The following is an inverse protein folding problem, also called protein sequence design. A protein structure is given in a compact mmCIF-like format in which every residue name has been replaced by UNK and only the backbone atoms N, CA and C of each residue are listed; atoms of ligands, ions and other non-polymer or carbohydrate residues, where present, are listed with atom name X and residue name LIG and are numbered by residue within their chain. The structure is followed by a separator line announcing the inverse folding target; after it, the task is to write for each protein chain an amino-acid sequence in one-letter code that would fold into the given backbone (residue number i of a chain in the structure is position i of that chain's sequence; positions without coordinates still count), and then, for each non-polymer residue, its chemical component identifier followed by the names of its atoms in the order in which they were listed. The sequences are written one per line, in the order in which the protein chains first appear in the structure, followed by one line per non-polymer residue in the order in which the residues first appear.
data_IF_597253653973
#
_entry.id   IF_597253653973
#
_cell.length_a   1.000
_cell.length_b   1.000
_cell.length_c   1.000
_cell.angle_alpha   90.00
_cell.angle_beta   90.00
_cell.angle_gamma   90.00
#
_symmetry.space_group_name_H-M   'P 1'
#
loop_
_entity.id
_entity.type
_entity.pdbx_description
1 polymer ?
#
# COMPACT_ATOMS: atom_id res chain seq x y z
N UNK A 1 -47.24 15.47 -23.23
CA UNK A 1 -47.01 14.45 -23.15
C UNK A 1 -45.36 14.11 -22.82
N UNK A 2 -44.93 14.77 -24.09
CA UNK A 2 -43.31 14.77 -23.73
C UNK A 2 -42.29 15.11 -22.87
N UNK A 3 -42.69 16.06 -22.33
CA UNK A 3 -41.78 16.86 -21.15
C UNK A 3 -41.82 16.25 -19.60
N UNK A 4 -42.30 15.14 -19.37
CA UNK A 4 -42.08 13.89 -18.37
C UNK A 4 -41.50 12.76 -18.52
N UNK A 5 -41.17 12.41 -19.74
CA UNK A 5 -40.71 11.29 -20.38
C UNK A 5 -38.83 11.79 -20.72
N UNK A 6 -39.08 13.09 -20.11
CA UNK A 6 -37.26 13.60 -20.48
C UNK A 6 -36.79 13.25 -18.78
N UNK A 7 -37.97 13.82 -17.99
CA UNK A 7 -37.26 13.90 -16.59
C UNK A 7 -36.68 12.30 -16.11
N UNK A 8 -38.28 11.20 -16.04
CA UNK A 8 -37.60 9.96 -16.29
C UNK A 8 -36.48 9.41 -16.56
N UNK A 9 -36.14 9.89 -18.12
CA UNK A 9 -34.80 9.30 -18.67
C UNK A 9 -33.76 10.21 -17.91
N UNK A 10 -33.50 11.17 -17.66
CA UNK A 10 -32.92 11.71 -16.18
C UNK A 10 -32.27 11.27 -15.35
N UNK A 11 -33.52 10.75 -14.80
CA UNK A 11 -33.51 9.85 -13.76
C UNK A 11 -32.74 8.71 -13.64
N UNK A 12 -33.04 7.92 -14.81
CA UNK A 12 -32.38 6.54 -15.23
C UNK A 12 -31.21 6.86 -15.34
N UNK A 13 -30.77 7.83 -15.84
CA UNK A 13 -29.41 8.04 -16.35
C UNK A 13 -28.43 8.43 -14.77
N UNK A 14 -29.12 9.01 -14.14
CA UNK A 14 -28.65 9.55 -12.38
C UNK A 14 -28.41 8.20 -11.90
N UNK A 15 -29.18 7.16 -11.66
CA UNK A 15 -29.60 6.36 -11.01
C UNK A 15 -27.93 5.34 -11.27
N UNK A 16 -27.22 4.64 -12.53
CA UNK A 16 -26.30 3.74 -12.98
C UNK A 16 -24.79 4.83 -12.52
N UNK A 17 -25.63 5.87 -12.29
CA UNK A 17 -23.84 6.73 -11.30
C UNK A 17 -23.74 6.14 -10.04
N UNK A 18 -24.65 6.08 -8.69
CA UNK A 18 -24.23 5.66 -7.54
C UNK A 18 -23.80 4.12 -6.73
N UNK A 19 -23.76 3.34 -8.02
CA UNK A 19 -22.83 2.16 -6.80
C UNK A 19 -21.39 1.74 -7.76
N UNK A 20 -20.29 2.84 -7.47
CA UNK A 20 -19.14 2.91 -7.30
C UNK A 20 -19.12 2.46 -5.88
N UNK A 21 -19.20 1.46 -4.85
CA UNK A 21 -18.94 0.62 -3.33
C UNK A 21 -17.06 1.33 -3.71
N UNK A 22 -16.32 1.60 -2.92
CA UNK A 22 -15.19 1.34 -3.11
C UNK A 22 -14.85 0.18 -2.34
N UNK A 23 -14.30 -0.55 -3.37
CA UNK A 23 -13.78 -2.01 -3.24
C UNK A 23 -13.32 -2.09 -1.65
N UNK A 24 -13.82 -2.54 -0.93
CA UNK A 24 -12.97 -3.07 0.54
C UNK A 24 -11.76 -4.18 -0.07
N UNK A 25 -11.07 -3.54 -0.87
CA UNK A 25 -10.07 -4.15 -1.71
C UNK A 25 -8.66 -3.91 -1.08
N UNK A 26 -8.45 -2.65 -0.14
CA UNK A 26 -7.22 -1.95 0.70
C UNK A 26 -7.02 -2.96 1.94
N UNK A 27 -5.91 -4.23 2.15
CA UNK A 27 -5.63 -5.20 2.48
C UNK A 27 -4.27 -4.08 3.29
N UNK A 28 -4.46 -4.49 4.65
CA UNK A 28 -3.42 -3.92 5.37
C UNK A 28 -2.16 -5.27 5.71
N UNK A 29 -0.89 -5.18 5.06
CA UNK A 29 0.18 -5.69 5.00
C UNK A 29 0.94 -6.12 6.66
N UNK A 30 0.77 -7.22 6.93
CA UNK A 30 1.08 -7.44 8.34
C UNK A 30 2.66 -7.28 8.31
N UNK A 31 3.29 -6.18 9.29
CA UNK A 31 4.90 -6.14 9.29
C UNK A 31 5.63 -6.77 10.78
N UNK A 32 6.77 -6.98 10.34
CA UNK A 32 7.95 -7.45 11.29
C UNK A 32 8.96 -6.78 11.24
N UNK A 33 8.47 -5.35 12.41
CA UNK A 33 9.80 -4.68 12.90
C UNK A 33 10.62 -5.50 13.71
N UNK A 34 12.11 -5.12 13.03
CA UNK A 34 13.50 -5.78 13.57
C UNK A 34 13.82 -3.88 14.15
N UNK A 35 14.16 -3.83 15.44
CA UNK A 35 14.84 -2.45 15.98
C UNK A 35 16.06 -2.90 17.01
N UNK A 36 17.14 -2.43 16.71
CA UNK A 36 18.63 -2.63 17.69
C UNK A 36 18.09 -2.55 18.56
N UNK A 37 18.51 -3.58 19.60
CA UNK A 37 17.46 -3.28 21.45
C UNK A 37 18.83 -2.09 22.02
N UNK A 38 17.94 -0.90 22.32
CA UNK A 38 18.69 0.12 23.46
C UNK A 38 17.67 -0.15 24.25
N UNK A 39 18.39 0.05 25.35
CA UNK A 39 18.54 -0.21 26.94
C UNK A 39 17.07 0.00 27.40
N UNK A 40 16.45 0.48 26.58
CA UNK A 40 15.11 1.40 27.39
C UNK A 40 13.83 1.31 26.66
N UNK A 41 13.18 0.39 27.61
CA UNK A 41 11.77 0.06 27.17
C UNK A 41 10.83 1.42 26.66
N UNK A 42 10.90 1.33 25.02
CA UNK A 42 9.90 2.22 24.50
C UNK A 42 8.91 1.80 23.40
N UNK A 43 7.71 2.51 24.30
CA UNK A 43 6.61 1.72 23.44
C UNK A 43 6.85 1.16 21.79
N UNK A 44 6.80 -0.10 21.26
CA UNK A 44 7.03 -0.53 20.11
C UNK A 44 6.14 0.39 18.98
N UNK A 45 5.75 1.61 18.93
CA UNK A 45 5.02 2.26 17.91
C UNK A 45 5.58 1.09 16.59
N UNK A 46 4.85 0.47 15.35
CA UNK A 46 4.83 0.13 14.32
C UNK A 46 5.53 1.61 13.35
N UNK A 47 6.62 1.51 13.24
CA UNK A 47 7.30 2.97 12.20
C UNK A 47 6.63 2.70 10.59
N UNK A 48 6.27 1.53 10.00
CA UNK A 48 5.43 2.13 8.96
C UNK A 48 4.02 1.12 8.90
N UNK A 49 2.76 1.56 8.38
CA UNK A 49 1.60 1.02 7.87
C UNK A 49 1.76 0.39 5.93
N UNK A 50 1.14 -0.38 6.19
CA UNK A 50 1.49 -0.88 4.80
C UNK A 50 -0.43 -1.53 4.40
N UNK A 51 -0.54 -0.94 3.23
CA UNK A 51 -2.04 -0.92 2.75
C UNK A 51 -1.66 -2.09 1.28
N UNK A 52 -1.92 -2.80 0.71
CA UNK A 52 -2.37 -3.30 -0.95
C UNK A 52 -3.48 -3.09 -0.86
N UNK A 53 -3.91 -2.47 -2.04
CA UNK A 53 -5.37 -2.05 -2.79
C UNK A 53 -5.20 -2.49 -4.39
N UNK A 54 -5.77 -3.77 -4.53
CA UNK A 54 -5.41 -4.28 -6.18
C UNK A 54 -3.92 -4.39 -6.24
N UNK A 55 -3.02 -3.64 -7.28
CA UNK A 55 -1.75 -3.56 -7.76
C UNK A 55 -1.00 -2.11 -6.58
N UNK A 56 -1.87 -1.12 -6.56
CA UNK A 56 -1.28 -0.23 -5.57
C UNK A 56 -0.94 -0.17 -4.37
N UNK A 57 0.45 -0.57 -3.94
CA UNK A 57 0.84 -0.38 -2.98
C UNK A 57 1.53 0.83 -2.05
N UNK A 58 0.52 1.31 -0.65
CA UNK A 58 0.60 2.54 -0.12
C UNK A 58 1.31 2.24 1.32
N UNK A 59 2.33 2.73 1.62
CA UNK A 59 3.51 2.92 2.87
C UNK A 59 2.78 4.25 3.70
N UNK A 60 2.43 4.25 5.00
CA UNK A 60 2.23 5.48 5.29
C UNK A 60 3.67 5.19 6.71
N UNK A 61 4.38 5.88 6.87
CA UNK A 61 5.34 5.99 7.92
C UNK A 61 4.43 7.10 9.18
N UNK A 62 4.39 6.63 10.14
CA UNK A 62 4.00 6.87 11.75
C UNK A 62 5.22 8.23 11.98
N UNK A 63 6.26 8.42 12.47
CA UNK A 63 7.11 9.70 11.70
C UNK A 63 7.53 9.79 10.54
N UNK A 64 7.65 10.97 9.96
CA UNK A 64 8.50 10.91 8.42
C UNK A 64 9.70 10.86 8.75
N UNK A 65 9.99 9.46 8.01
CA UNK A 65 11.04 8.80 8.31
C UNK A 65 12.17 9.21 6.84
N UNK A 66 13.75 9.54 7.47
CA UNK A 66 14.72 9.70 7.02
C UNK A 66 15.65 8.49 6.58
N UNK A 67 16.07 8.69 5.21
CA UNK A 67 17.09 7.50 4.90
C UNK A 67 16.61 6.21 5.31
N UNK A 68 14.80 6.15 4.21
CA UNK A 68 14.17 4.55 3.88
C UNK A 68 14.76 4.27 2.27
N UNK A 69 15.06 2.98 2.79
CA UNK A 69 15.29 2.05 1.84
C UNK A 69 14.17 0.83 1.59
N UNK A 70 13.55 1.05 0.40
CA UNK A 70 11.93 0.12 0.32
C UNK A 70 12.51 -0.94 -0.90
N UNK A 71 12.38 -2.07 -0.62
CA UNK A 71 12.57 -3.20 -1.66
C UNK A 71 11.71 -3.95 -1.82
N UNK A 72 11.31 -4.21 -2.82
CA UNK A 72 9.50 -5.44 -3.01
C UNK A 72 10.92 -7.08 -4.32
N UNK A 73 10.30 -7.69 -3.53
CA UNK A 73 11.01 -9.33 -3.85
C UNK A 73 9.94 -9.84 -4.50
N UNK A 74 9.94 -10.66 -5.28
CA UNK A 74 9.34 -11.71 -6.12
C UNK A 74 9.72 -13.00 -4.82
N UNK A 75 9.08 -13.51 -4.50
CA UNK A 75 9.25 -14.46 -3.27
C UNK A 75 9.74 -15.70 -4.06
N UNK A 76 8.96 -15.85 -5.19
CA UNK A 76 9.84 -17.34 -6.07
C UNK A 76 10.71 -17.15 -6.57
N UNK A 77 10.58 -16.14 -7.42
CA UNK A 77 11.55 -15.81 -8.59
C UNK A 77 13.02 -15.36 -7.30
N UNK A 78 12.99 -14.95 -6.44
CA UNK A 78 14.05 -13.80 -5.83
C UNK A 78 14.15 -13.12 -6.83
N UNK A 79 13.65 -12.12 -7.48
CA UNK A 79 13.86 -11.24 -8.64
C UNK A 79 13.53 -9.82 -7.87
N UNK A 80 14.33 -8.59 -7.69
CA UNK A 80 14.06 -7.31 -7.17
C UNK A 80 13.28 -6.65 -8.25
N UNK A 81 11.86 -6.32 -8.15
CA UNK A 81 10.70 -5.55 -9.05
C UNK A 81 11.10 -4.11 -8.44
N UNK A 82 11.01 -3.79 -7.45
CA UNK A 82 11.53 -2.61 -6.67
C UNK A 82 12.31 -2.22 -5.92
N UNK A 83 13.17 -1.14 -6.41
CA UNK A 83 14.27 -0.55 -5.48
C UNK A 83 14.32 0.87 -5.53
N UNK A 84 13.88 1.47 -3.78
CA UNK A 84 14.15 2.46 -4.21
C UNK A 84 14.90 3.27 -2.50
N UNK A 85 16.03 4.34 -2.99
CA UNK A 85 16.55 4.98 -1.31
C UNK A 85 16.07 6.36 -1.66
N UNK A 86 14.97 6.74 -0.70
CA UNK A 86 14.86 8.10 -0.14
C UNK A 86 15.70 8.20 0.78
N UNK A 87 15.99 10.03 0.73
CA UNK A 87 16.92 10.72 1.47
C UNK A 87 15.91 11.73 2.53
N UNK A 88 14.41 11.53 1.73
CA UNK A 88 13.37 12.90 1.89
C UNK A 88 12.83 12.80 3.04
N UNK A 89 11.80 13.34 3.73
CA UNK A 89 11.09 13.44 4.66
C UNK A 89 9.88 12.94 4.37
N UNK A 90 9.35 11.29 3.94
CA UNK A 90 7.63 11.17 3.44
C UNK A 90 7.27 10.63 3.98
N UNK A 91 5.70 10.98 4.46
CA UNK A 91 4.51 10.38 5.02
C UNK A 91 3.95 9.55 4.67
N UNK A 92 3.76 9.34 3.18
CA UNK A 92 3.20 8.76 2.19
C UNK A 92 4.03 7.97 1.29
N UNK A 93 4.17 7.01 0.94
CA UNK A 93 4.33 6.36 -0.77
C UNK A 93 3.71 5.94 -0.85
N UNK A 94 3.13 5.96 -2.55
CA UNK A 94 2.34 5.00 -3.51
C UNK A 94 3.83 4.49 -4.81
N UNK A 95 3.21 2.73 -4.22
CA UNK A 95 4.19 2.33 -5.36
C UNK A 95 2.93 1.65 -6.68
N UNK A 96 3.04 1.70 -7.38
CA UNK A 96 1.78 0.84 -8.19
C UNK A 96 2.77 -0.66 -9.24
N UNK A 97 2.46 -1.52 -8.94
CA UNK A 97 2.92 -2.83 -8.92
C UNK A 97 2.21 -3.52 -10.37
N UNK A 98 1.65 -2.33 -11.43
CA UNK A 98 0.71 -2.64 -12.51
C UNK A 98 1.76 -3.99 -13.35
N UNK A 99 1.22 -4.70 -13.89
CA UNK A 99 1.83 -5.78 -15.12
C UNK A 99 2.70 -6.98 -14.16
N UNK A 100 2.47 -6.73 -12.96
CA UNK A 100 3.53 -7.85 -12.55
C UNK A 100 2.25 -9.09 -12.00
N UNK A 101 3.11 -10.03 -11.34
CA UNK A 101 2.31 -11.64 -11.34
C UNK A 101 1.65 -11.34 -10.15
N UNK A 102 0.00 -11.33 -10.31
CA UNK A 102 -1.32 -11.39 -9.14
C UNK A 102 -0.54 -13.27 -8.38
N UNK A 103 -0.49 -14.20 -9.12
CA UNK A 103 -0.36 -15.25 -7.99
C UNK A 103 0.97 -15.20 -7.50
N UNK A 104 1.82 -14.72 -7.52
CA UNK A 104 3.34 -14.48 -6.92
C UNK A 104 3.12 -13.85 -5.83
N UNK A 105 3.52 -14.63 -4.49
CA UNK A 105 3.96 -13.98 -3.47
C UNK A 105 5.04 -12.80 -3.34
N UNK A 106 4.87 -11.79 -2.64
CA UNK A 106 6.10 -10.62 -2.79
C UNK A 106 6.25 -10.54 -1.42
N UNK A 107 7.43 -10.13 -1.34
CA UNK A 107 8.32 -9.68 0.27
C UNK A 107 8.55 -8.61 -0.23
N UNK A 108 8.19 -7.51 0.74
CA UNK A 108 8.13 -5.65 0.96
C UNK A 108 9.19 -5.82 2.27
N UNK A 109 10.50 -5.09 1.82
CA UNK A 109 11.20 -4.84 2.90
C UNK A 109 11.54 -3.19 2.81
N UNK A 110 11.48 -2.72 3.96
CA UNK A 110 11.53 -1.37 3.93
C UNK A 110 12.49 -1.33 5.35
N UNK A 111 13.57 -0.73 5.38
CA UNK A 111 14.73 -0.16 6.25
C UNK A 111 15.20 1.17 6.22
N UNK A 112 15.46 1.72 7.33
CA UNK A 112 16.10 2.55 8.13
C UNK A 112 17.05 2.52 8.70
N UNK A 113 18.44 3.76 9.07
CA UNK A 113 19.22 3.67 10.35
C UNK A 113 19.06 2.84 11.55
N UNK A 114 17.99 3.09 11.68
CA UNK A 114 17.32 2.53 12.82
C UNK A 114 16.25 1.55 13.68
N UNK A 115 16.00 1.45 12.30
CA UNK A 115 14.60 -0.23 12.54
C UNK A 115 14.86 -0.79 11.07
N UNK A 116 14.28 -1.93 10.53
CA UNK A 116 13.78 -2.73 9.45
C UNK A 116 12.98 -3.08 9.90
N UNK A 117 11.50 -3.25 8.45
CA UNK A 117 10.81 -3.84 8.46
C UNK A 117 10.31 -4.79 7.88
N UNK A 118 9.72 -6.11 7.92
CA UNK A 118 9.54 -6.80 6.71
C UNK A 118 8.17 -7.32 6.16
N UNK A 119 6.87 -7.14 5.43
CA UNK A 119 6.14 -8.10 5.27
C UNK A 119 5.95 -9.06 3.77
N UNK A 120 4.82 -9.80 4.03
CA UNK A 120 4.79 -10.26 2.36
C UNK A 120 3.20 -10.65 2.38
N UNK A 121 3.02 -10.06 1.07
CA UNK A 121 1.80 -10.03 0.15
C UNK A 121 0.99 -10.28 -1.26
N UNK A 122 0.37 -10.61 -1.37
CA UNK A 122 -0.30 -10.85 -2.57
C UNK A 122 -0.85 -9.96 -3.61
N UNK A 123 -0.42 -9.27 -4.71
CA UNK A 123 -1.46 -8.64 -5.52
C UNK A 123 -3.10 -8.89 -5.61
N UNK A 124 -3.87 -8.40 -5.72
CA UNK A 124 -5.42 -8.82 -6.45
C UNK A 124 -5.48 -8.23 -7.48
#
# INVERSE_FOLDING_TARGET
MKRNLLLFTFMVLCSSFIFSMPSDTRRQIKMKVRQPIEHRSTNHLDPARVYVSNSLLEIEFENPSKDVTITIINSETGQTIYQEKSTSLEKYRLIDLFGEDKSAEYTLEISSSSWSATGVFTID
#
